data_IF_111277259736
#
_entry.id   IF_111277259736
#
_cell.length_a   1.000
_cell.length_b   1.000
_cell.length_c   1.000
_cell.angle_alpha   90.00
_cell.angle_beta   90.00
_cell.angle_gamma   90.00
#
_symmetry.space_group_name_H-M   'P 1'
#
loop_
_entity.id
_entity.type
_entity.pdbx_description
1 polymer ?
#
# COMPACT_ATOMS: atom_id res chain seq x y z
N UNK A 1 -11.92 4.30 5.72
CA UNK A 1 -10.76 3.73 5.69
C UNK A 1 -9.81 4.07 5.29
N UNK A 2 -8.30 4.36 5.80
CA UNK A 2 -7.22 5.17 5.63
C UNK A 2 -6.17 4.48 3.91
N UNK A 3 -6.13 4.95 3.74
CA UNK A 3 -5.03 4.36 2.02
C UNK A 3 -4.27 3.38 2.94
N UNK A 4 -3.69 3.90 4.14
CA UNK A 4 -2.37 2.60 4.87
C UNK A 4 -3.04 1.35 4.47
N UNK A 5 -4.00 1.48 5.09
CA UNK A 5 -5.08 -0.03 5.24
C UNK A 5 -5.32 -0.74 4.47
N UNK A 6 -5.76 0.00 3.69
CA UNK A 6 -6.21 -0.60 2.30
C UNK A 6 -4.67 -1.32 1.37
N UNK A 7 -3.75 -0.50 1.22
CA UNK A 7 -2.07 -1.27 1.11
C UNK A 7 -1.96 -2.22 2.00
N UNK A 8 -1.75 -2.23 3.25
CA UNK A 8 -1.71 -3.06 3.97
C UNK A 8 -2.45 -4.36 3.84
N UNK A 9 -3.74 -4.25 3.62
CA UNK A 9 -4.66 -5.78 3.23
C UNK A 9 -3.93 -6.12 1.77
N UNK A 10 -3.70 -5.49 1.26
CA UNK A 10 -3.55 -5.69 -0.52
C UNK A 10 -2.02 -6.28 -0.39
N UNK A 11 -1.13 -6.43 0.20
CA UNK A 11 0.22 -6.56 0.81
C UNK A 11 0.09 -7.99 1.49
N UNK A 12 -0.62 -8.39 2.57
CA UNK A 12 -1.01 -8.81 3.35
C UNK A 12 -1.91 -10.09 2.24
N UNK A 13 -2.42 -9.61 1.56
CA UNK A 13 -3.16 -10.68 0.76
C UNK A 13 -2.38 -11.16 -0.41
N UNK A 14 -1.65 -10.79 -1.09
CA UNK A 14 -0.39 -11.10 -1.49
C UNK A 14 0.44 -11.46 -1.30
N UNK A 15 1.10 -11.57 0.11
CA UNK A 15 2.19 -11.81 0.77
C UNK A 15 3.58 -11.73 -0.31
N UNK A 16 3.80 -10.47 -0.62
CA UNK A 16 4.81 -10.33 -1.67
C UNK A 16 5.28 -8.88 -1.65
N UNK A 17 6.18 -8.34 -1.74
CA UNK A 17 6.51 -7.12 -2.24
C UNK A 17 6.18 -6.81 -3.59
N UNK A 18 5.44 -5.81 -3.77
CA UNK A 18 4.55 -4.78 -4.57
C UNK A 18 4.98 -3.57 -4.65
N UNK A 19 4.48 -2.88 -6.57
CA UNK A 19 4.97 -1.81 -6.57
C UNK A 19 3.80 -0.83 -6.03
N UNK A 20 4.27 0.17 -5.88
CA UNK A 20 3.17 1.16 -5.29
C UNK A 20 1.79 1.19 -6.45
N UNK A 21 2.00 1.78 -7.30
CA UNK A 21 1.40 1.22 -8.67
C UNK A 21 -0.16 0.31 -8.47
N UNK A 22 0.90 -0.99 -8.00
CA UNK A 22 -0.20 -2.53 -7.80
C UNK A 22 -1.14 -2.19 -6.80
N UNK A 23 -0.34 -1.97 -5.86
CA UNK A 23 -0.60 -2.12 -4.84
C UNK A 23 -2.15 -0.99 -4.55
N UNK A 24 -2.02 0.02 -5.35
CA UNK A 24 -2.96 1.05 -6.38
C UNK A 24 -3.71 0.40 -7.02
N UNK A 25 -3.72 -0.20 -8.07
CA UNK A 25 -4.55 -0.68 -9.01
C UNK A 25 -5.38 -1.56 -8.24
N UNK A 26 -4.81 -3.02 -7.23
CA UNK A 26 -5.29 -3.69 -6.52
C UNK A 26 -6.12 -3.28 -5.74
N UNK A 27 -5.90 -2.10 -4.90
CA UNK A 27 -6.55 -1.51 -4.22
C UNK A 27 -7.77 -1.00 -4.48
N UNK A 28 -8.26 -0.40 -5.85
CA UNK A 28 -8.63 -0.13 -6.41
C UNK A 28 -9.93 -1.09 -7.33
N UNK A 29 -9.00 -2.13 -7.76
CA UNK A 29 -9.72 -3.40 -8.02
C UNK A 29 -10.95 -4.18 -6.95
N UNK A 30 -9.95 -4.29 -6.11
CA UNK A 30 -10.74 -4.52 -4.45
C UNK A 30 -11.70 -3.78 -4.28
N UNK A 31 -12.23 -2.59 -4.32
CA UNK A 31 -12.50 -1.46 -4.01
C UNK A 31 -12.41 -1.12 -2.45
N UNK A 32 -10.83 -1.18 -2.01
CA UNK A 32 -10.59 -0.96 -1.12
C UNK A 32 -10.31 0.77 -1.09
N UNK A 33 -10.40 1.18 -1.91
CA UNK A 33 -9.89 2.64 -2.57
C UNK A 33 -11.31 3.10 -3.61
N UNK A 34 -11.78 4.21 -3.76
CA UNK A 34 -12.49 4.72 -4.70
C UNK A 34 -12.22 5.36 -5.48
N UNK A 35 -11.84 5.67 -6.60
CA UNK A 35 -11.90 6.90 -7.51
C UNK A 35 -12.11 8.16 -7.86
N UNK A 36 -14.03 7.63 -7.32
CA UNK A 36 -14.87 8.95 -7.23
C UNK A 36 -14.95 9.82 -6.19
N UNK A 37 -14.58 9.19 -4.60
CA UNK A 37 -14.74 9.70 -4.04
C UNK A 37 -13.29 9.83 -2.89
N UNK A 38 -12.00 9.96 -3.81
CA UNK A 38 -10.77 10.06 -3.13
C UNK A 38 -10.21 10.93 -4.55
N UNK A 39 -9.82 11.93 -3.94
CA UNK A 39 -8.82 12.75 -4.89
C UNK A 39 -7.32 12.27 -4.45
N UNK A 40 -6.49 12.53 -5.79
CA UNK A 40 -5.36 12.39 -5.27
C UNK A 40 -4.37 11.24 -4.65
N UNK A 41 -5.55 10.02 -4.94
CA UNK A 41 -5.11 8.28 -4.52
C UNK A 41 -3.50 8.31 -4.44
N UNK A 42 -2.99 8.33 -5.64
CA UNK A 42 -1.56 8.37 -5.50
C UNK A 42 -0.98 9.36 -4.62
N UNK A 43 -1.20 10.08 -4.25
CA UNK A 43 -0.37 11.30 -3.88
C UNK A 43 -1.05 10.86 -1.92
N UNK A 44 -1.65 10.31 -1.83
CA UNK A 44 -1.89 10.03 -0.47
C UNK A 44 -1.54 8.48 -0.04
N UNK A 45 -1.77 7.87 -0.82
CA UNK A 45 -1.22 6.56 -0.89
C UNK A 45 0.27 6.56 -0.77
N UNK A 46 0.82 7.28 -1.35
CA UNK A 46 2.55 7.42 -1.21
C UNK A 46 2.97 7.95 0.39
N UNK A 47 2.18 9.04 0.36
CA UNK A 47 2.06 9.27 1.82
C UNK A 47 1.81 8.32 3.12
N UNK A 48 1.15 7.75 3.19
CA UNK A 48 0.51 6.48 3.85
C UNK A 48 1.73 5.63 3.86
N UNK A 49 2.26 5.20 2.47
CA UNK A 49 3.28 4.28 2.53
C UNK A 49 4.41 4.61 3.25
N UNK A 50 4.81 5.99 2.96
CA UNK A 50 5.81 6.97 3.54
C UNK A 50 5.86 6.42 5.09
N UNK A 51 4.54 7.27 5.81
CA UNK A 51 4.45 6.86 7.16
C UNK A 51 4.30 5.68 7.74
N UNK A 52 3.82 4.47 7.06
CA UNK A 52 3.33 3.43 7.53
C UNK A 52 5.33 2.75 7.23
N UNK A 53 6.40 2.84 6.64
CA UNK A 53 7.63 3.02 6.64
C UNK A 53 8.38 3.22 7.67
N UNK A 54 8.08 4.78 8.35
CA UNK A 54 8.08 5.00 9.76
C UNK A 54 7.63 4.55 10.33
N UNK A 55 6.47 4.26 10.53
CA UNK A 55 6.08 3.23 11.67
C UNK A 55 6.32 1.59 11.80
N UNK A 56 6.77 1.73 11.10
CA UNK A 56 7.37 -0.17 10.34
C UNK A 56 6.90 -0.64 10.47
N UNK A 57 5.23 -0.69 9.88
CA UNK A 57 4.38 -1.57 9.38
C UNK A 57 4.06 -1.91 8.32
N UNK A 58 5.25 -1.63 6.98
CA UNK A 58 5.90 -1.89 5.73
C UNK A 58 7.14 -1.70 5.76
N UNK A 59 7.73 -2.40 4.81
CA UNK A 59 9.03 -1.59 4.82
C UNK A 59 9.29 -1.74 3.12
N UNK A 60 9.66 -0.23 2.86
CA UNK A 60 10.39 -0.11 1.47
C UNK A 60 11.62 -1.49 1.06
N UNK A 61 11.12 -2.35 0.14
CA UNK A 61 12.57 -2.84 -0.55
C UNK A 61 13.03 -2.56 -1.67
N UNK A 62 12.58 -1.56 -2.30
CA UNK A 62 13.28 -0.70 -3.60
C UNK A 62 12.49 0.75 -3.92
N UNK A 63 13.07 0.97 -5.36
CA UNK A 63 12.53 1.87 -5.86
C UNK A 63 10.69 1.66 -6.25
N UNK A 64 9.90 2.14 -4.82
CA UNK A 64 8.50 2.26 -5.21
C UNK A 64 8.33 0.72 -5.01
N UNK A 65 9.11 -0.05 -4.20
CA UNK A 65 8.64 -1.59 -4.10
C UNK A 65 8.15 -1.15 -2.11
N UNK A 66 7.19 -1.74 -1.79
CA UNK A 66 6.66 -2.15 -0.41
C UNK A 66 6.71 -3.26 -0.35
N UNK A 67 6.51 -3.56 0.96
CA UNK A 67 6.30 -5.34 1.57
C UNK A 67 6.28 -5.26 2.82
N UNK A 68 5.25 -6.50 3.38
CA UNK A 68 5.40 -6.57 4.51
C UNK A 68 6.60 -6.59 5.50
N UNK A 69 6.62 -6.22 6.72
CA UNK A 69 7.87 -6.57 7.56
C UNK A 69 7.96 -8.10 8.18
N UNK A 70 6.66 -8.71 8.28
CA UNK A 70 6.96 -9.96 8.19
C UNK A 70 7.35 -11.07 7.06
N UNK A 71 7.49 -10.45 6.35
CA UNK A 71 8.11 -11.28 4.96
C UNK A 71 9.64 -11.99 5.10
N UNK A 72 9.69 -12.18 6.56
CA UNK A 72 11.72 -12.66 6.77
C UNK A 72 10.88 -13.33 7.94
N UNK A 73 10.44 -15.17 7.95
CA UNK A 73 10.87 -16.06 8.75
C UNK A 73 11.23 -17.14 7.97
#
# INVERSE_FOLDING_TARGET
>A
MEFLDAALKVLGEERSVLHWTVIQDLALRRGYLDPFTQRDIRKNLLAALSAGVREGVVVKRGTGLYGLPSDTE
#
